data_IF_202639677949
#
_entry.id   IF_202639677949
#
_cell.length_a   1.000
_cell.length_b   1.000
_cell.length_c   1.000
_cell.angle_alpha   90.00
_cell.angle_beta   90.00
_cell.angle_gamma   90.00
#
_symmetry.space_group_name_H-M   'P 1'
#
loop_
_entity.id
_entity.type
_entity.pdbx_description
1 polymer ?
#
# COMPACT_ATOMS: atom_id res chain seq x y z
N UNK A 1 10.15 -5.92 -32.86
CA UNK A 1 9.58 -5.80 -31.54
C UNK A 1 9.97 -7.10 -30.75
N UNK A 2 10.74 -6.91 -29.71
CA UNK A 2 10.67 -8.46 -28.98
C UNK A 2 9.62 -8.88 -28.24
N UNK A 3 9.23 -10.07 -28.20
CA UNK A 3 7.99 -10.80 -27.93
C UNK A 3 7.72 -10.35 -26.17
N UNK A 4 6.73 -10.36 -25.88
CA UNK A 4 6.25 -10.04 -24.21
C UNK A 4 7.04 -11.36 -23.62
N UNK A 5 7.95 -11.21 -22.76
CA UNK A 5 7.99 -12.98 -22.06
C UNK A 5 7.25 -13.37 -21.15
N UNK A 6 6.13 -12.31 -20.95
CA UNK A 6 4.69 -13.05 -20.35
C UNK A 6 3.65 -12.87 -21.04
N UNK A 7 2.85 -13.51 -20.98
CA UNK A 7 1.60 -13.38 -21.36
C UNK A 7 0.41 -12.22 -20.83
N UNK A 8 -0.50 -11.69 -21.28
CA UNK A 8 -1.40 -10.69 -20.45
C UNK A 8 -1.86 -11.79 -19.52
N UNK A 9 -2.81 -13.36 -19.66
CA UNK A 9 -3.36 -14.02 -19.09
C UNK A 9 -2.48 -14.05 -18.03
N UNK A 10 -1.61 -14.60 -17.64
CA UNK A 10 -0.14 -14.72 -16.73
C UNK A 10 0.16 -13.91 -16.15
N UNK A 11 0.25 -12.82 -16.50
CA UNK A 11 0.22 -11.02 -15.43
C UNK A 11 -1.00 -10.99 -14.96
N UNK A 12 -2.32 -11.10 -15.49
CA UNK A 12 -3.82 -11.00 -15.11
C UNK A 12 -3.71 -11.98 -13.61
N UNK A 13 -3.30 -13.38 -13.65
CA UNK A 13 -3.83 -14.63 -13.03
C UNK A 13 -2.35 -14.18 -11.61
N UNK A 14 -1.08 -13.67 -11.94
CA UNK A 14 -0.30 -13.18 -11.08
C UNK A 14 -0.89 -12.08 -9.83
N UNK A 15 -1.53 -11.21 -11.06
CA UNK A 15 -1.93 -9.77 -10.04
C UNK A 15 -3.23 -10.20 -9.16
N UNK A 16 -4.06 -10.82 -9.50
CA UNK A 16 -5.09 -11.59 -9.33
C UNK A 16 -4.82 -11.86 -8.00
N UNK A 17 -3.66 -12.95 -7.75
CA UNK A 17 -3.69 -13.74 -6.34
C UNK A 17 -2.69 -12.40 -5.60
N UNK A 18 -1.91 -11.48 -6.14
CA UNK A 18 -1.42 -10.68 -5.50
C UNK A 18 -2.33 -9.60 -4.73
N UNK A 19 -3.26 -9.25 -5.20
CA UNK A 19 -4.53 -8.28 -4.83
C UNK A 19 -5.12 -9.52 -3.48
N UNK A 20 -5.36 -10.37 -4.05
CA UNK A 20 -6.09 -11.30 -2.36
C UNK A 20 -4.98 -11.88 -1.92
N UNK A 21 -3.92 -11.96 -1.69
CA UNK A 21 -2.95 -11.43 -0.89
C UNK A 21 -2.74 -10.18 0.50
N UNK A 22 -2.87 -9.20 -0.58
CA UNK A 22 -2.87 -7.88 -0.08
C UNK A 22 -4.37 -7.43 0.98
N UNK A 23 -5.04 -8.29 0.55
CA UNK A 23 -6.66 -7.92 1.02
C UNK A 23 -6.49 -8.98 2.26
N UNK A 24 -6.09 -9.99 2.11
CA UNK A 24 -5.44 -11.02 3.20
C UNK A 24 -4.55 -10.45 4.33
N UNK A 25 -3.90 -9.96 3.93
CA UNK A 25 -2.57 -9.47 4.69
C UNK A 25 -3.10 -7.47 5.52
N UNK A 26 -3.85 -7.13 5.44
CA UNK A 26 -4.46 -5.85 5.92
C UNK A 26 -5.79 -6.75 6.18
N UNK A 27 -6.08 -7.76 6.24
CA UNK A 27 -7.59 -8.09 7.33
C UNK A 27 -6.40 -8.97 8.35
N UNK A 28 -5.85 -9.29 8.72
CA UNK A 28 -4.80 -10.63 9.49
C UNK A 28 -3.85 -9.65 10.06
N UNK A 29 -3.42 -8.57 9.28
CA UNK A 29 -2.13 -7.91 10.07
C UNK A 29 -0.65 -8.49 9.41
N UNK A 30 -0.61 -9.79 8.83
CA UNK A 30 -0.01 -10.86 8.65
C UNK A 30 0.98 -10.11 6.94
N UNK A 31 1.73 -9.19 7.10
CA UNK A 31 2.20 -8.74 6.31
C UNK A 31 3.26 -9.63 5.67
N UNK A 32 4.03 -10.47 6.51
CA UNK A 32 4.66 -11.33 5.90
C UNK A 32 4.25 -12.39 4.02
N UNK A 33 3.00 -12.74 4.90
CA UNK A 33 2.39 -13.08 3.38
C UNK A 33 2.52 -12.60 1.98
N UNK A 34 2.64 -11.25 2.55
CA UNK A 34 2.23 -10.02 0.79
C UNK A 34 3.95 -10.26 0.25
N UNK A 35 5.03 -10.08 1.38
CA UNK A 35 5.96 -9.89 1.13
C UNK A 35 6.64 -10.73 0.45
N UNK A 36 5.95 -12.14 0.70
CA UNK A 36 6.84 -13.53 -0.23
C UNK A 36 6.37 -13.35 -1.85
N UNK A 37 5.76 -12.37 -2.14
CA UNK A 37 5.05 -12.31 -3.77
C UNK A 37 6.45 -11.58 -4.55
N UNK A 38 7.69 -10.92 -3.93
CA UNK A 38 8.34 -10.25 -4.34
C UNK A 38 9.48 -11.32 -4.46
N UNK A 39 10.84 -10.85 -5.51
CA UNK A 39 11.79 -11.66 -5.67
C UNK A 39 12.72 -11.12 -4.38
N UNK A 40 13.87 -12.31 -3.93
CA UNK A 40 14.68 -11.58 -2.96
C UNK A 40 15.72 -10.17 -2.87
N UNK A 41 15.47 -10.24 -3.94
CA UNK A 41 15.90 -8.82 -4.72
C UNK A 41 15.45 -7.78 -5.31
N UNK A 42 14.03 -7.88 -4.64
CA UNK A 42 13.14 -6.73 -5.13
C UNK A 42 13.76 -5.33 -5.13
N UNK A 43 13.33 -4.64 -5.64
CA UNK A 43 13.48 -2.79 -5.88
C UNK A 43 11.82 -2.50 -5.55
N UNK A 44 11.77 -1.73 -4.15
CA UNK A 44 10.78 -1.16 -3.75
C UNK A 44 11.13 0.50 -3.73
N UNK A 45 10.54 1.28 -4.27
CA UNK A 45 10.37 2.71 -4.58
C UNK A 45 9.23 3.32 -3.50
N UNK A 46 9.21 3.92 -2.80
CA UNK A 46 8.07 4.72 -1.42
C UNK A 46 8.82 5.89 -1.52
N UNK A 47 8.02 6.96 -2.15
CA UNK A 47 8.31 8.22 -2.28
C UNK A 47 8.66 8.96 -1.03
N UNK A 48 8.39 8.42 0.06
CA UNK A 48 9.07 9.22 1.17
C UNK A 48 9.89 8.71 1.93
N UNK A 49 10.13 7.17 2.07
CA UNK A 49 10.57 6.52 2.63
C UNK A 49 11.80 5.93 1.71
N UNK A 50 11.88 6.34 0.46
CA UNK A 50 12.49 6.45 -0.66
C UNK A 50 13.29 4.88 -0.92
N UNK A 51 14.92 4.21 -2.24
CA UNK A 51 14.38 3.10 -2.35
C UNK A 51 14.82 2.01 -1.36
N UNK A 52 14.18 0.81 -1.31
CA UNK A 52 14.38 -0.26 -0.76
C UNK A 52 15.11 -1.83 -1.49
N UNK A 53 15.83 -1.84 -1.17
CA UNK A 53 16.50 -2.96 -1.95
C UNK A 53 16.78 -4.47 -1.34
N UNK A 54 16.43 -5.25 -1.77
CA UNK A 54 16.06 -6.25 -1.30
C UNK A 54 14.80 -6.92 -0.29
N UNK A 55 14.24 -8.14 -0.23
CA UNK A 55 12.46 -8.46 0.37
C UNK A 55 13.09 -8.39 1.85
N UNK A 56 13.52 -8.45 2.53
CA UNK A 56 13.78 -8.11 3.94
C UNK A 56 13.81 -7.08 4.26
N UNK A 57 14.31 -6.21 3.16
CA UNK A 57 14.17 -4.45 3.82
C UNK A 57 13.08 -3.65 3.46
N UNK A 58 11.90 -4.93 2.60
CA UNK A 58 10.48 -4.55 2.62
C UNK A 58 10.17 -4.76 3.70
N UNK A 59 10.05 -6.15 3.80
CA UNK A 59 9.50 -6.41 4.92
C UNK A 59 9.75 -5.98 6.45
N UNK A 60 10.92 -5.25 7.02
CA UNK A 60 10.88 -4.16 8.00
C UNK A 60 10.04 -3.05 7.53
N UNK A 61 10.29 -2.29 6.50
CA UNK A 61 9.74 -1.14 6.53
C UNK A 61 8.24 -1.70 6.50
N UNK A 62 7.34 -2.78 5.74
CA UNK A 62 6.25 -2.82 5.62
C UNK A 62 5.50 -3.29 7.19
N UNK A 63 6.33 -3.46 7.89
CA UNK A 63 6.16 -4.26 9.25
C UNK A 63 6.13 -2.96 10.63
N UNK A 64 6.86 -2.07 10.19
CA UNK A 64 6.75 -1.03 11.14
C UNK A 64 5.46 0.62 10.77
N UNK A 65 6.07 0.59 9.30
CA UNK A 65 4.53 1.13 8.70
C UNK A 65 3.36 0.80 8.72
N UNK A 66 3.00 -0.51 8.90
CA UNK A 66 1.39 -1.07 9.37
C UNK A 66 1.71 -0.86 10.93
N UNK A 67 2.15 -0.79 11.99
CA UNK A 67 2.30 -0.97 13.15
C UNK A 67 2.25 0.32 13.94
N UNK A 68 2.34 2.05 13.08
CA UNK A 68 2.44 3.17 13.39
C UNK A 68 1.28 3.56 12.74
N UNK A 69 0.71 4.58 13.15
CA UNK A 69 -0.14 5.84 12.55
C UNK A 69 0.38 6.36 11.30
N UNK A 70 0.38 6.80 10.52
CA UNK A 70 -1.69 6.69 9.92
C UNK A 70 -1.26 4.84 9.41
N UNK A 71 -0.23 4.18 9.09
CA UNK A 71 -0.22 3.07 8.45
C UNK A 71 -1.27 2.04 9.11
N UNK A 72 -1.22 2.23 10.64
CA UNK A 72 -1.95 1.25 11.49
C UNK A 72 -3.59 0.68 11.45
N UNK A 73 -3.78 2.12 11.10
CA UNK A 73 -5.01 2.90 10.58
C UNK A 73 -5.53 2.40 9.17
N UNK A 74 -4.74 2.06 8.43
CA UNK A 74 -5.42 1.77 6.79
C UNK A 74 -5.37 0.62 7.13
N UNK A 75 -6.84 0.19 6.60
CA UNK A 75 -7.76 -0.84 6.88
C UNK A 75 -7.88 -2.21 5.45
N UNK A 76 -7.28 -1.44 4.01
CA UNK A 76 -7.71 -2.21 3.13
C UNK A 76 -6.84 -1.22 1.95
N UNK A 77 -6.76 -2.08 0.69
CA UNK A 77 -5.85 -1.24 -0.25
C UNK A 77 -6.46 -2.27 -1.73
N UNK A 78 -7.65 -1.63 -1.64
CA UNK A 78 -8.30 -2.29 -3.17
C UNK A 78 -7.94 -1.72 -4.01
N UNK A 79 -7.58 -2.26 -5.37
CA UNK A 79 -7.75 -1.54 -6.88
C UNK A 79 -8.94 -1.07 -7.37
N UNK A 80 -9.11 0.30 -7.80
CA UNK A 80 -9.69 0.91 -8.08
C UNK A 80 -9.98 0.67 -9.69
N UNK A 81 -8.28 0.67 -10.35
CA UNK A 81 -8.55 0.41 -11.62
C UNK A 81 -7.17 -0.30 -11.93
N UNK A 82 -6.42 -1.01 -12.87
CA UNK A 82 -5.51 -1.84 -13.80
C UNK A 82 -5.48 -1.79 -14.40
N UNK A 83 -4.01 -1.26 -15.56
CA UNK A 83 -3.75 -1.55 -17.01
C UNK A 83 -2.58 -2.70 -16.66
N UNK A 84 -2.34 -3.62 -17.43
CA UNK A 84 -1.38 -4.79 -18.12
C UNK A 84 -0.80 -4.19 -19.38
N UNK A 85 0.32 -3.67 -18.88
CA UNK A 85 1.32 -3.36 -19.60
C UNK A 85 2.07 -4.64 -20.21
N UNK A 86 1.56 -5.40 -21.26
CA UNK A 86 2.52 -6.97 -21.58
C UNK A 86 3.68 -6.38 -22.24
N UNK A 87 3.68 -5.86 -22.68
CA UNK A 87 5.14 -5.25 -23.32
C UNK A 87 6.42 -5.29 -22.35
N UNK A 88 5.84 -4.46 -21.30
CA UNK A 88 7.34 -4.53 -20.12
C UNK A 88 7.03 -5.54 -19.13
N UNK A 89 5.54 -6.22 -18.95
CA UNK A 89 5.65 -6.99 -17.86
C UNK A 89 5.32 -6.43 -16.55
N UNK A 90 4.52 -5.25 -16.64
CA UNK A 90 4.17 -4.34 -15.82
C UNK A 90 2.59 -4.44 -15.56
N UNK A 91 2.22 -3.98 -14.85
CA UNK A 91 0.74 -3.80 -13.90
C UNK A 91 0.87 -2.02 -13.02
N UNK A 92 0.25 -1.76 -13.80
CA UNK A 92 -0.12 -0.14 -13.34
C UNK A 92 -1.52 -0.44 -12.71
N UNK A 93 -1.96 0.65 -11.72
CA UNK A 93 -3.04 0.53 -10.38
C UNK A 93 -3.21 1.61 -10.20
N UNK A 94 -4.24 2.13 -9.54
CA UNK A 94 -4.69 2.79 -8.64
C UNK A 94 -5.07 1.92 -7.04
N UNK A 95 -4.53 2.01 -6.16
CA UNK A 95 -4.95 1.89 -4.55
C UNK A 95 -5.66 3.22 -4.26
N UNK A 96 -6.89 2.72 -3.59
CA UNK A 96 -7.35 3.03 -2.24
C UNK A 96 -6.82 2.62 -1.10
N UNK A 97 -6.48 3.40 -0.47
CA UNK A 97 -6.03 3.01 1.22
C UNK A 97 -6.69 3.84 2.66
N UNK A 98 -8.06 3.37 2.33
CA UNK A 98 -9.50 4.20 3.21
C UNK A 98 -8.41 3.49 4.89
N UNK A 99 -9.25 4.64 5.67
CA UNK A 99 -8.69 4.79 6.68
C UNK A 99 -9.86 3.61 8.12
N UNK A 100 -9.66 3.13 9.09
CA UNK A 100 -10.56 2.88 9.63
C UNK A 100 -11.41 3.62 10.27
N UNK A 101 -12.94 2.82 10.20
CA UNK A 101 -14.12 4.23 10.50
C UNK A 101 -13.70 4.74 12.01
N UNK A 102 -13.79 5.95 11.87
CA UNK A 102 -13.42 6.33 13.07
C UNK A 102 -14.89 6.73 14.19
N UNK A 103 -15.60 6.26 13.76
CA UNK A 103 -17.35 5.77 15.19
C UNK A 103 -18.79 6.39 13.97
N UNK A 104 -18.47 6.41 12.96
CA UNK A 104 -19.84 6.96 12.39
C UNK A 104 -20.38 6.82 11.07
N UNK A 105 -19.16 5.63 10.82
CA UNK A 105 -19.15 5.21 9.35
C UNK A 105 -18.87 6.30 8.03
N UNK A 106 -17.96 7.24 8.77
CA UNK A 106 -17.20 8.35 7.73
C UNK A 106 -16.24 7.19 6.88
N UNK A 107 -16.23 7.23 5.55
CA UNK A 107 -15.01 7.02 4.65
C UNK A 107 -14.09 7.80 4.74
N UNK A 108 -12.93 8.17 4.70
CA UNK A 108 -11.48 8.44 4.71
C UNK A 108 -10.64 8.03 4.46
N UNK A 109 -10.07 8.33 3.10
CA UNK A 109 -8.78 7.68 2.22
C UNK A 109 -8.26 8.74 1.30
N UNK A 110 -7.13 7.79 1.04
CA UNK A 110 -6.20 8.71 0.28
C UNK A 110 -6.00 7.72 -0.94
N UNK A 111 -5.54 7.81 -2.20
CA UNK A 111 -4.96 7.19 -3.54
C UNK A 111 -3.37 7.11 -3.30
N UNK A 112 -3.01 6.30 -3.97
CA UNK A 112 -1.94 5.72 -4.62
C UNK A 112 -2.15 5.58 -6.05
N UNK A 113 -0.97 5.70 -6.75
CA UNK A 113 -0.10 4.66 -8.20
C UNK A 113 0.50 3.55 -7.63
N UNK A 114 0.56 2.75 -8.42
CA UNK A 114 1.46 1.69 -8.01
C UNK A 114 1.80 1.23 -9.08
N UNK A 115 3.25 0.80 -9.72
CA UNK A 115 3.62 0.29 -10.90
C UNK A 115 4.53 -0.68 -10.24
N UNK A 116 3.99 -2.14 -10.67
CA UNK A 116 4.59 -3.81 -10.21
C UNK A 116 5.00 -4.26 -11.25
N UNK A 117 6.66 -4.75 -11.27
CA UNK A 117 7.26 -5.76 -12.66
C UNK A 117 7.07 -6.74 -12.08
N UNK A 118 6.30 -7.45 -13.01
CA UNK A 118 6.32 -9.18 -12.79
C UNK A 118 8.07 -9.86 -13.15
N UNK A 119 7.90 -10.75 -12.55
CA UNK A 119 9.33 -11.66 -12.38
C UNK A 119 9.55 -12.80 -12.86
N UNK A 120 8.34 -13.79 -13.54
CA UNK A 120 7.59 -14.88 -13.69
C UNK A 120 7.67 -15.45 -12.41
N UNK A 121 6.77 -16.95 -12.16
CA UNK A 121 6.68 -17.49 -11.09
C UNK A 121 5.54 -17.12 -10.05
N UNK A 122 4.94 -15.84 -10.47
CA UNK A 122 4.05 -15.27 -9.54
C UNK A 122 4.65 -14.71 -8.86
N UNK A 123 5.98 -14.11 -8.91
CA UNK A 123 6.45 -13.25 -8.76
C UNK A 123 6.72 -11.47 -8.68
N UNK A 124 7.43 -10.35 -7.94
CA UNK A 124 7.56 -9.33 -8.58
C UNK A 124 8.86 -8.64 -7.78
N UNK A 125 9.15 -8.45 -9.12
CA UNK A 125 10.94 -7.68 -8.79
C UNK A 125 11.30 -6.02 -8.59
N UNK A 126 9.89 -5.33 -8.79
CA UNK A 126 9.88 -4.19 -8.99
C UNK A 126 8.54 -3.71 -8.39
N UNK A 127 8.42 -2.57 -7.44
CA UNK A 127 7.14 -1.84 -7.01
C UNK A 127 7.66 -0.34 -6.82
N UNK A 128 7.11 0.35 -7.33
CA UNK A 128 6.69 2.06 -7.31
C UNK A 128 5.08 2.41 -6.37
N UNK A 129 5.23 2.79 -5.61
CA UNK A 129 4.49 3.88 -5.28
C UNK A 129 4.24 5.05 -5.07
N UNK A 130 3.53 5.68 -6.19
CA UNK A 130 3.72 7.00 -6.85
C UNK A 130 2.42 7.85 -5.93
N UNK A 131 2.91 8.72 -4.92
CA UNK A 131 1.25 9.17 -4.32
C UNK A 131 1.65 10.77 -3.93
N UNK A 132 0.92 11.57 -3.80
CA UNK A 132 1.39 13.09 -3.30
C UNK A 132 0.91 13.11 -1.70
N UNK A 133 2.25 12.85 -0.76
CA UNK A 133 2.11 13.38 0.46
C UNK A 133 1.28 14.10 1.49
N UNK A 134 1.33 15.07 1.54
CA UNK A 134 0.54 16.01 1.47
C UNK A 134 -1.06 15.49 1.59
N UNK A 135 -1.87 14.98 0.75
CA UNK A 135 -3.32 14.01 0.34
C UNK A 135 -3.43 13.05 1.59
N UNK A 136 -2.21 12.07 1.95
CA UNK A 136 -1.86 11.36 3.32
C UNK A 136 -2.26 12.12 4.35
N UNK A 137 -1.31 13.04 4.24
CA UNK A 137 -1.43 13.93 5.67
C UNK A 137 -2.97 14.32 6.25
N UNK A 138 -3.47 14.90 4.74
CA UNK A 138 -4.70 15.62 5.00
C UNK A 138 -5.38 14.26 5.43
N UNK A 139 -5.50 13.13 5.22
CA UNK A 139 -6.82 12.18 5.18
C UNK A 139 -6.61 11.50 6.53
N UNK A 140 -5.38 11.43 7.15
CA UNK A 140 -4.74 11.33 8.78
C UNK A 140 -5.36 12.32 9.57
N UNK A 141 -5.09 13.37 9.01
CA UNK A 141 -5.25 14.46 9.89
C UNK A 141 -6.77 14.86 10.18
N UNK A 142 -7.57 14.51 8.70
CA UNK A 142 -9.53 14.76 8.81
C UNK A 142 -9.79 13.52 9.67
N UNK A 143 -8.88 12.37 9.67
CA UNK A 143 -9.42 11.04 10.70
C UNK A 143 -9.51 11.09 12.30
N UNK A 144 -8.02 11.91 12.62
CA UNK A 144 -7.61 12.57 14.03
C UNK A 144 -8.83 13.25 14.29
N UNK A 145 -9.45 14.32 13.55
CA UNK A 145 -10.18 15.42 14.01
C UNK A 145 -11.47 14.92 14.06
N UNK A 146 -11.71 13.89 13.19
CA UNK A 146 -13.10 13.41 13.17
C UNK A 146 -13.33 12.20 14.34
N UNK A 147 -12.20 11.15 14.80
CA UNK A 147 -11.80 10.70 15.91
C UNK A 147 -11.72 11.36 17.07
N UNK A 148 -11.39 12.43 17.21
CA UNK A 148 -11.90 13.44 18.58
C UNK A 148 -12.97 14.10 18.92
N UNK A 149 -13.63 14.52 17.87
CA UNK A 149 -15.12 14.89 17.70
C UNK A 149 -16.17 14.03 18.48
N UNK A 150 -15.58 12.56 18.38
CA UNK A 150 -16.19 11.16 18.39
C UNK A 150 -16.18 10.61 19.36
N UNK A 151 -14.88 11.15 20.20
CA UNK A 151 -14.32 10.45 21.43
C UNK A 151 -13.48 9.19 21.47
N UNK A 152 -13.56 8.88 19.89
CA UNK A 152 -12.45 7.74 19.84
C UNK A 152 -11.00 7.57 19.28
N UNK A 153 -10.62 9.09 19.46
CA UNK A 153 -9.34 9.15 19.01
C UNK A 153 -8.23 8.59 20.29
N UNK A 154 -7.81 7.57 19.68
CA UNK A 154 -6.96 6.61 20.16
C UNK A 154 -5.64 7.60 20.57
N UNK A 155 -4.26 7.02 21.57
CA UNK A 155 -3.20 8.36 21.68
C UNK A 155 -2.11 7.63 20.55
N UNK A 156 -2.42 7.23 19.80
CA UNK A 156 -1.09 6.95 18.91
C UNK A 156 -1.21 7.78 17.72
N UNK A 157 -2.58 7.81 17.21
CA UNK A 157 -2.77 9.01 17.00
C UNK A 157 -2.93 10.54 16.89
N UNK A 158 -3.25 10.62 17.99
CA UNK A 158 -3.81 11.98 19.19
C UNK A 158 -1.96 12.17 19.25
N UNK A 159 -0.79 10.90 19.47
CA UNK A 159 0.49 11.85 19.69
C UNK A 159 0.93 12.30 18.38
N UNK A 160 0.88 11.71 17.02
CA UNK A 160 0.67 11.88 16.05
C UNK A 160 0.46 13.25 15.49
N UNK A 161 -1.14 13.36 15.49
CA UNK A 161 -2.08 15.07 15.31
C UNK A 161 -1.39 16.01 16.06
N UNK A 162 -0.37 15.85 17.19
CA UNK A 162 -0.01 16.34 17.97
C UNK A 162 1.66 16.75 17.25
N UNK A 163 2.25 15.99 16.54
CA UNK A 163 3.59 16.40 16.10
C UNK A 163 3.32 16.82 14.82
N UNK A 164 1.98 16.84 13.81
CA UNK A 164 1.60 17.16 12.58
C UNK A 164 1.24 18.66 12.69
N UNK A 165 0.12 18.57 13.15
CA UNK A 165 -1.34 19.39 13.40
C UNK A 165 -0.79 20.85 12.76
N UNK A 166 0.45 21.30 13.47
CA UNK A 166 0.59 22.57 13.62
C UNK A 166 -0.49 23.89 14.47
N UNK A 167 0.25 24.67 15.68
CA UNK A 167 -0.36 25.34 16.08
C UNK A 167 -1.97 25.89 15.08
#
# INVERSE_FOLDING_TARGET
MSASEFSRAELAAAFEKFEKTVARAAATRDWDCWVQHYTPDVEYIEHVAGIMRGRQRVRAWIQETMTTFPGSHMVAFPSLWSVIDESTGRIICELDNPMLDPGDGSVISATNISIITYAGNGQWCRQEDIYNPLRFLRAAMKWCRKAQELGTLDEDAARWMRRHGGP
#
